data_IF_645488258289
#
_entry.id   IF_645488258289
#
_cell.length_a   1.000
_cell.length_b   1.000
_cell.length_c   1.000
_cell.angle_alpha   90.00
_cell.angle_beta   90.00
_cell.angle_gamma   90.00
#
_symmetry.space_group_name_H-M   'P 1'
#
loop_
_entity.id
_entity.type
_entity.pdbx_description
1 polymer ?
#
# COMPACT_ATOMS: atom_id res chain seq x y z
N UNK A 1 7.97 17.30 -9.57
CA UNK A 1 6.99 16.83 -8.84
C UNK A 1 7.38 16.78 -7.36
N UNK A 2 6.14 16.35 -6.49
CA UNK A 2 6.73 15.99 -4.82
C UNK A 2 6.98 14.36 -5.01
N UNK A 3 7.52 14.22 -3.89
CA UNK A 3 7.72 12.77 -3.77
C UNK A 3 7.23 13.00 -2.04
N UNK A 4 6.83 11.52 -2.40
CA UNK A 4 6.17 10.93 -1.09
C UNK A 4 5.86 9.73 -0.41
N UNK A 5 6.23 9.25 1.03
CA UNK A 5 6.25 8.09 1.30
C UNK A 5 4.91 7.64 1.65
N UNK A 6 4.17 6.65 1.52
CA UNK A 6 2.82 6.08 1.67
C UNK A 6 3.05 4.97 2.24
N UNK A 7 2.70 4.91 3.58
CA UNK A 7 3.05 3.40 4.54
C UNK A 7 1.04 3.30 4.88
N UNK A 8 0.57 1.88 4.46
CA UNK A 8 -0.84 1.67 5.00
C UNK A 8 -0.71 0.48 5.86
N UNK A 9 -1.41 0.17 7.20
CA UNK A 9 -1.19 -1.38 7.46
C UNK A 9 -3.12 -1.94 7.02
N UNK A 10 -2.86 -2.87 6.97
CA UNK A 10 -4.09 -3.71 6.18
C UNK A 10 -4.81 -4.67 7.10
N UNK A 11 -5.97 -4.48 7.45
CA UNK A 11 -6.16 -5.76 8.42
C UNK A 11 -6.09 -6.80 7.83
N UNK A 12 -5.44 -7.86 8.70
CA UNK A 12 -5.07 -9.15 8.78
C UNK A 12 -6.50 -10.47 7.54
N UNK A 13 -7.64 -9.72 7.61
CA UNK A 13 -8.88 -10.82 6.84
C UNK A 13 -8.96 -10.34 5.59
N UNK A 14 -7.92 -9.15 5.76
CA UNK A 14 -8.21 -8.79 4.08
C UNK A 14 -7.15 -9.08 3.06
N UNK A 15 -6.19 -9.97 4.23
CA UNK A 15 -4.55 -10.07 3.71
C UNK A 15 -4.73 -10.52 1.60
N UNK A 16 -5.79 -11.37 1.18
CA UNK A 16 -6.13 -11.65 -0.10
C UNK A 16 -6.24 -10.41 -1.22
N UNK A 17 -6.69 -9.71 -0.62
CA UNK A 17 -7.20 -7.87 -1.37
C UNK A 17 -6.08 -7.26 -1.54
N UNK A 18 -4.76 -7.40 -0.97
CA UNK A 18 -3.88 -6.31 -1.00
C UNK A 18 -3.40 -6.19 -2.51
N UNK A 19 -3.10 -7.36 -2.98
CA UNK A 19 -2.72 -7.06 -4.94
C UNK A 19 -3.49 -6.36 -6.09
N UNK A 20 -5.21 -6.97 -5.55
CA UNK A 20 -5.87 -5.81 -6.42
C UNK A 20 -6.19 -4.43 -5.75
N UNK A 21 -5.63 -4.23 -4.28
CA UNK A 21 -5.91 -2.91 -4.17
C UNK A 21 -4.44 -2.19 -4.35
N UNK A 22 -3.49 -2.77 -4.34
CA UNK A 22 -2.01 -1.90 -4.91
C UNK A 22 -2.49 -1.54 -6.68
N UNK A 23 -2.69 -2.79 -7.30
CA UNK A 23 -2.89 -2.34 -8.76
C UNK A 23 -3.76 -1.07 -8.92
N UNK A 24 -5.10 -0.84 -8.59
CA UNK A 24 -5.71 0.00 -8.02
C UNK A 24 -5.63 1.49 -8.02
N UNK A 25 -4.21 1.48 -6.69
CA UNK A 25 -3.89 2.83 -6.74
C UNK A 25 -2.58 2.75 -7.68
N UNK A 26 -2.30 1.84 -8.10
CA UNK A 26 -1.03 2.10 -9.14
C UNK A 26 -1.42 2.84 -10.21
N UNK A 27 -2.54 2.24 -11.09
CA UNK A 27 -3.61 2.37 -12.29
C UNK A 27 -3.63 4.03 -11.81
N UNK A 28 -4.13 4.62 -10.94
CA UNK A 28 -4.68 5.75 -10.01
C UNK A 28 -3.69 7.10 -10.58
N UNK A 29 -2.47 6.55 -9.46
CA UNK A 29 -1.39 7.60 -9.75
C UNK A 29 -0.45 7.83 -11.32
N UNK A 30 -0.40 6.31 -11.65
CA UNK A 30 -0.14 6.68 -13.39
C UNK A 30 -0.82 7.19 -14.21
N UNK A 31 -2.21 7.03 -14.01
CA UNK A 31 -3.02 7.68 -15.01
C UNK A 31 -3.58 8.95 -14.28
N UNK A 32 -2.69 9.63 -13.41
CA UNK A 32 -2.58 11.20 -13.24
C UNK A 32 -0.83 11.88 -13.67
N UNK A 33 -0.07 10.76 -14.29
CA UNK A 33 0.67 11.33 -14.42
C UNK A 33 2.11 11.25 -13.59
N UNK A 34 1.68 10.54 -12.64
CA UNK A 34 2.66 10.11 -11.34
C UNK A 34 3.51 8.75 -11.58
N UNK A 35 4.59 8.98 -10.82
CA UNK A 35 5.49 7.77 -11.22
C UNK A 35 5.71 6.96 -9.63
N UNK A 36 5.54 5.86 -9.28
CA UNK A 36 5.87 4.99 -8.49
C UNK A 36 7.02 4.39 -8.57
N UNK A 37 8.33 4.64 -8.03
CA UNK A 37 9.47 4.66 -7.53
C UNK A 37 10.00 3.55 -6.88
N UNK A 38 9.20 3.44 -5.67
CA UNK A 38 9.45 2.15 -5.02
C UNK A 38 7.97 1.63 -4.39
N UNK A 39 7.80 0.56 -4.11
CA UNK A 39 6.60 -0.45 -3.88
C UNK A 39 7.17 -1.44 -3.11
N UNK A 40 6.82 -1.72 -1.66
CA UNK A 40 7.24 -2.76 -0.88
C UNK A 40 6.57 -3.42 0.13
N UNK A 41 6.01 -4.58 -0.30
CA UNK A 41 5.06 -5.23 0.23
C UNK A 41 5.94 -6.21 1.72
N UNK A 42 5.35 -5.77 2.83
CA UNK A 42 6.00 -6.19 4.27
C UNK A 42 5.52 -7.40 4.61
N UNK A 43 4.22 -7.70 4.27
CA UNK A 43 3.03 -9.03 4.67
C UNK A 43 3.35 -8.68 6.23
N UNK A 44 2.00 -9.64 6.60
CA UNK A 44 2.09 -10.08 8.11
C UNK A 44 3.07 -9.80 9.06
N UNK A 45 3.09 -8.81 9.62
CA UNK A 45 4.00 -8.64 10.65
C UNK A 45 3.03 -8.78 12.22
N UNK A 46 3.77 -8.80 13.51
CA UNK A 46 3.43 -8.39 14.73
C UNK A 46 3.40 -7.14 14.45
N UNK A 47 2.31 -6.31 15.38
CA UNK A 47 2.25 -5.03 15.83
C UNK A 47 2.90 -4.87 17.42
N UNK A 48 3.93 -3.50 17.80
CA UNK A 48 4.14 -3.55 18.73
C UNK A 48 2.56 -3.69 20.30
N UNK A 49 1.72 -2.81 19.80
CA UNK A 49 0.33 -3.05 20.60
C UNK A 49 -0.49 -3.08 19.70
N UNK A 50 -1.81 -3.55 20.29
CA UNK A 50 -2.85 -3.15 19.49
C UNK A 50 -3.87 -2.09 19.03
N UNK A 51 -3.58 -2.32 17.63
CA UNK A 51 -4.67 -0.75 17.37
C UNK A 51 -6.07 -1.44 16.89
N UNK A 52 -6.74 -0.50 17.34
CA UNK A 52 -8.36 -0.67 17.44
C UNK A 52 -9.07 0.06 16.70
#
# INVERSE_FOLDING_TARGET
MRHYEICFLVHPDQSEQVPAMLERYRALIEGKGGAIHRLEDWGRRQLAFSIA
#
